data_IF_292746803766
#
_entry.id   IF_292746803766
#
_cell.length_a   1.000
_cell.length_b   1.000
_cell.length_c   1.000
_cell.angle_alpha   90.00
_cell.angle_beta   90.00
_cell.angle_gamma   90.00
#
_symmetry.space_group_name_H-M   'P 1'
#
loop_
_entity.id
_entity.type
_entity.pdbx_description
1 polymer ?
#
# COMPACT_ATOMS: atom_id res chain seq x y z
N UNK A 1 20.21 -6.96 16.67
CA UNK A 1 21.49 -6.11 16.05
C UNK A 1 20.88 -4.58 15.74
N UNK A 2 19.64 -4.39 15.36
CA UNK A 2 19.11 -3.14 15.65
C UNK A 2 19.46 -2.50 16.77
N UNK A 3 18.86 -2.71 17.73
CA UNK A 3 18.86 -1.55 18.96
C UNK A 3 20.56 -1.67 19.61
N UNK A 4 21.15 -2.94 19.46
CA UNK A 4 22.42 -3.00 20.18
C UNK A 4 23.97 -2.24 19.52
N UNK A 5 23.43 -2.72 18.01
CA UNK A 5 24.63 -2.01 17.46
C UNK A 5 23.72 -0.91 16.09
N UNK A 6 22.95 -0.54 16.22
CA UNK A 6 22.66 0.74 15.34
C UNK A 6 22.52 0.04 13.71
N UNK A 7 22.92 -1.10 13.41
CA UNK A 7 22.54 -1.34 11.93
C UNK A 7 21.55 -1.97 12.03
N UNK A 8 21.09 -2.02 10.30
CA UNK A 8 19.69 -2.40 9.98
C UNK A 8 19.42 -3.70 10.70
N UNK A 9 17.80 -3.63 11.14
CA UNK A 9 17.32 -4.57 11.31
C UNK A 9 17.12 -5.24 9.73
N UNK A 10 17.35 -7.06 9.74
CA UNK A 10 16.51 -7.63 8.30
C UNK A 10 15.11 -7.49 8.27
N UNK A 11 14.21 -7.17 9.47
CA UNK A 11 13.35 -6.84 8.87
C UNK A 11 13.07 -5.26 8.96
N UNK A 12 13.16 -4.72 8.19
CA UNK A 12 12.96 -2.97 8.36
C UNK A 12 11.68 -2.81 7.64
N UNK A 13 10.64 -1.65 8.04
CA UNK A 13 9.83 -1.31 7.78
C UNK A 13 9.67 -0.85 5.62
N UNK A 14 10.52 0.01 5.58
CA UNK A 14 10.66 -0.16 4.18
C UNK A 14 10.45 -1.28 3.43
N UNK A 15 10.89 -2.36 3.37
CA UNK A 15 10.85 -3.81 2.92
C UNK A 15 9.39 -3.69 3.01
N UNK A 16 9.29 -4.59 4.31
CA UNK A 16 8.30 -4.54 4.93
C UNK A 16 7.16 -4.25 4.44
N UNK A 17 6.84 -2.92 4.20
CA UNK A 17 6.06 -1.80 3.55
C UNK A 17 5.79 -2.20 1.82
N UNK A 18 7.00 -2.18 1.55
CA UNK A 18 7.13 -2.31 -0.04
C UNK A 18 5.88 -4.34 -0.37
N UNK A 19 6.47 -4.64 0.45
CA UNK A 19 6.16 -5.95 0.20
C UNK A 19 4.49 -6.31 0.72
N UNK A 20 3.95 -5.59 1.59
CA UNK A 20 2.38 -5.83 1.86
C UNK A 20 1.91 -4.77 1.33
N UNK A 21 2.12 -3.67 0.61
CA UNK A 21 1.46 -3.07 -0.27
C UNK A 21 1.39 -4.24 -1.29
N UNK A 22 2.39 -4.82 -2.19
CA UNK A 22 2.14 -5.43 -3.18
C UNK A 22 1.62 -6.98 -3.02
N UNK A 23 1.39 -7.42 -1.91
CA UNK A 23 0.45 -8.36 -1.28
C UNK A 23 -1.11 -7.93 -1.60
N UNK A 24 -1.25 -6.93 -1.38
CA UNK A 24 -2.48 -6.21 -0.89
C UNK A 24 -3.28 -5.69 -2.69
N UNK A 25 -2.10 -5.69 -3.17
CA UNK A 25 -2.54 -5.36 -4.09
C UNK A 25 -3.16 -6.76 -5.84
N UNK A 26 -2.15 -7.86 -5.19
CA UNK A 26 -3.53 -8.96 -5.74
C UNK A 26 -4.38 -9.21 -5.18
N UNK A 27 -5.25 -8.81 -4.23
CA UNK A 27 -6.44 -8.88 -3.57
C UNK A 27 -7.13 -7.80 -4.36
N UNK A 28 -6.83 -6.35 -4.47
CA UNK A 28 -7.70 -5.95 -5.29
C UNK A 28 -7.67 -6.37 -6.41
N UNK A 29 -6.69 -6.84 -7.51
CA UNK A 29 -7.20 -7.47 -8.79
C UNK A 29 -8.01 -8.66 -8.52
N UNK A 30 -8.01 -9.14 -7.55
CA UNK A 30 -9.20 -10.43 -7.46
C UNK A 30 -10.12 -9.91 -7.27
N UNK A 31 -10.83 -8.90 -6.52
CA UNK A 31 -11.78 -8.14 -6.20
C UNK A 31 -12.62 -7.14 -7.54
N UNK A 32 -11.73 -6.71 -8.06
CA UNK A 32 -11.78 -6.11 -9.61
C UNK A 32 -11.79 -7.02 -10.96
N UNK A 33 -11.56 -8.68 -10.80
CA UNK A 33 -11.79 -9.57 -11.67
C UNK A 33 -10.70 -9.25 -12.76
N UNK A 34 -9.85 -8.37 -13.12
CA UNK A 34 -8.82 -7.48 -14.01
C UNK A 34 -7.48 -7.55 -13.69
N UNK A 35 -6.37 -7.79 -14.37
CA UNK A 35 -5.22 -7.46 -14.55
C UNK A 35 -4.71 -5.96 -13.85
N UNK A 36 -4.34 -5.48 -12.89
CA UNK A 36 -4.32 -4.01 -12.24
C UNK A 36 -2.91 -3.43 -12.77
N UNK A 37 -2.34 -2.24 -13.58
CA UNK A 37 -1.27 -1.56 -13.65
C UNK A 37 -1.85 -0.58 -12.56
N UNK A 38 -0.48 -0.88 -11.97
CA UNK A 38 -0.45 -0.37 -10.29
C UNK A 38 1.13 1.12 -10.65
N UNK A 39 0.54 2.43 -10.42
CA UNK A 39 1.54 3.22 -10.39
C UNK A 39 1.74 3.21 -8.44
N UNK A 40 3.10 3.22 -8.02
CA UNK A 40 3.45 2.68 -6.57
C UNK A 40 3.79 4.29 -5.91
N UNK A 41 4.15 5.19 -7.21
CA UNK A 41 4.44 6.92 -6.77
C UNK A 41 2.81 7.71 -6.36
N UNK A 42 1.71 7.38 -6.94
CA UNK A 42 0.68 8.09 -7.06
C UNK A 42 -0.36 7.43 -6.32
N UNK A 43 -0.10 5.86 -5.62
CA UNK A 43 -0.74 4.78 -5.31
C UNK A 43 -1.98 4.41 -5.98
N UNK A 44 -2.18 4.41 -7.16
CA UNK A 44 -3.44 4.18 -8.03
C UNK A 44 -3.50 3.36 -9.30
N UNK A 45 -4.39 2.59 -9.59
CA UNK A 45 -4.54 2.31 -10.62
C UNK A 45 -4.81 2.62 -11.57
N UNK A 46 -3.91 2.80 -12.95
CA UNK A 46 -4.25 3.69 -14.25
C UNK A 46 -5.35 2.80 -15.08
N UNK A 47 -5.27 1.51 -15.42
CA UNK A 47 -6.35 1.07 -16.14
C UNK A 47 -7.54 0.25 -14.98
N UNK A 48 -7.88 0.58 -13.90
CA UNK A 48 -8.54 0.53 -13.28
C UNK A 48 -9.52 1.34 -12.00
N UNK A 49 -10.06 2.87 -12.56
CA UNK A 49 -10.73 3.90 -11.42
C UNK A 49 -11.07 2.68 -10.76
N UNK A 50 -12.13 1.75 -10.98
CA UNK A 50 -13.25 0.84 -10.02
C UNK A 50 -12.19 0.51 -8.79
N UNK A 51 -10.69 -0.05 -8.61
CA UNK A 51 -9.88 -0.44 -7.84
C UNK A 51 -9.83 0.73 -6.78
N UNK A 52 -9.68 1.91 -7.07
CA UNK A 52 -9.06 3.14 -6.12
C UNK A 52 -10.28 3.21 -5.06
N UNK A 53 -11.18 2.68 -4.98
CA UNK A 53 -12.17 2.49 -3.65
C UNK A 53 -11.51 1.41 -3.02
N UNK A 54 -11.00 0.53 -3.12
CA UNK A 54 -9.91 -0.62 -2.19
C UNK A 54 -8.33 -0.38 -1.70
N UNK A 55 -7.94 1.06 -2.85
CA UNK A 55 -6.92 1.19 -2.48
C UNK A 55 -7.08 2.63 -1.31
N UNK A 56 -7.70 3.20 -1.70
CA UNK A 56 -8.11 4.27 -0.89
C UNK A 56 -9.16 4.38 0.45
N UNK A 57 -8.75 4.66 1.79
CA UNK A 57 -9.89 4.86 2.89
C UNK A 57 -10.48 6.30 2.86
N UNK A 58 -11.81 6.31 2.81
CA UNK A 58 -12.50 7.34 2.97
C UNK A 58 -12.37 7.54 4.29
N UNK A 59 -11.98 8.83 5.36
CA UNK A 59 -11.76 9.13 6.50
C UNK A 59 -13.37 9.36 6.54
N UNK A 60 -13.48 9.15 7.93
CA UNK A 60 -14.92 9.84 8.64
C UNK A 60 -14.92 11.23 8.46
N UNK A 61 -15.64 11.82 8.69
CA UNK A 61 -15.60 13.31 9.37
C UNK A 61 -15.29 13.76 10.55
N UNK A 62 -14.22 15.00 10.72
CA UNK A 62 -13.90 14.43 11.96
C UNK A 62 -12.30 13.91 12.14
N UNK A 63 -12.05 12.81 11.24
CA UNK A 63 -10.90 12.84 11.37
C UNK A 63 -10.28 12.95 10.00
N UNK A 64 -8.99 14.16 10.59
CA UNK A 64 -8.45 14.68 9.74
C UNK A 64 -7.04 14.11 10.12
N UNK A 65 -6.08 13.29 9.18
CA UNK A 65 -4.80 12.55 9.13
C UNK A 65 -4.03 14.22 8.65
N UNK A 66 -3.53 14.67 9.67
CA UNK A 66 -2.61 15.95 9.19
C UNK A 66 -1.07 15.42 9.36
N UNK A 67 -0.82 15.14 8.22
CA UNK A 67 0.49 14.49 7.67
C UNK A 67 1.81 14.86 8.74
#
# INVERSE_FOLDING_TARGET
>A
IGCKTGKPTLCNFDYSGALIEHNMLALVAYRVGKKLEYDAENMKATNCPEADQYIRKTYRDGWVLNG
#
